data_IF_609123690632
#
_entry.id   IF_609123690632
#
_cell.length_a   1.000
_cell.length_b   1.000
_cell.length_c   1.000
_cell.angle_alpha   90.00
_cell.angle_beta   90.00
_cell.angle_gamma   90.00
#
_symmetry.space_group_name_H-M   'P 1'
#
loop_
_entity.id
_entity.type
_entity.pdbx_description
1 polymer ?
#
# COMPACT_ATOMS: atom_id res chain seq x y z
N UNK A 1 21.74 12.90 -22.65
CA UNK A 1 21.49 11.90 -22.47
C UNK A 1 21.08 11.59 -21.48
N UNK A 2 21.22 11.73 -19.76
CA UNK A 2 21.00 11.99 -18.39
C UNK A 2 19.80 12.60 -18.08
N UNK A 3 20.07 13.78 -18.60
CA UNK A 3 19.56 15.14 -18.72
C UNK A 3 18.32 14.78 -19.51
N UNK A 4 18.07 14.57 -20.85
CA UNK A 4 17.23 14.45 -21.76
C UNK A 4 16.13 13.48 -21.49
N UNK A 5 16.58 12.58 -21.01
CA UNK A 5 15.95 11.09 -20.06
C UNK A 5 14.58 11.46 -19.26
N UNK A 6 15.59 12.76 -18.23
CA UNK A 6 14.71 12.87 -17.13
C UNK A 6 13.78 14.46 -17.62
N UNK A 7 14.12 15.12 -18.31
CA UNK A 7 13.73 16.68 -18.61
C UNK A 7 12.97 16.32 -20.02
N UNK A 8 12.90 15.78 -20.85
CA UNK A 8 12.24 15.59 -22.15
C UNK A 8 11.43 13.93 -22.08
N UNK A 9 12.07 12.75 -22.29
CA UNK A 9 11.85 11.54 -22.29
C UNK A 9 10.59 11.22 -21.66
N UNK A 10 10.65 11.22 -20.01
CA UNK A 10 10.04 10.52 -19.26
C UNK A 10 8.45 11.69 -19.16
N UNK A 11 9.09 12.89 -18.91
CA UNK A 11 7.63 13.57 -18.50
C UNK A 11 6.84 14.24 -19.67
N UNK A 12 7.54 14.44 -21.11
CA UNK A 12 6.34 14.76 -22.28
C UNK A 12 6.34 13.36 -23.28
N UNK A 13 7.31 12.57 -23.14
CA UNK A 13 7.11 11.49 -24.43
C UNK A 13 6.57 10.37 -24.13
N UNK A 14 6.69 9.93 -22.57
CA UNK A 14 6.64 9.02 -22.26
C UNK A 14 4.98 9.10 -21.05
N UNK A 15 4.92 10.32 -20.95
CA UNK A 15 3.85 10.88 -19.72
C UNK A 15 4.25 10.12 -18.02
N UNK A 16 5.36 9.97 -17.78
CA UNK A 16 5.46 9.18 -16.60
C UNK A 16 5.34 10.58 -15.51
N UNK A 17 4.67 9.94 -14.11
CA UNK A 17 4.09 11.01 -13.10
C UNK A 17 5.96 11.02 -12.62
N UNK A 18 5.17 12.24 -12.12
CA UNK A 18 6.90 13.11 -10.88
C UNK A 18 7.30 12.26 -10.11
N UNK A 19 6.30 11.52 -9.27
CA UNK A 19 6.62 10.51 -8.59
C UNK A 19 7.81 9.13 -9.19
N UNK A 20 7.23 9.01 -10.21
CA UNK A 20 8.19 8.13 -10.77
C UNK A 20 9.31 8.28 -11.47
N UNK A 21 9.10 9.61 -12.16
CA UNK A 21 10.48 10.20 -12.64
C UNK A 21 11.26 10.25 -11.54
N UNK A 22 11.16 10.88 -10.38
CA UNK A 22 12.02 11.09 -8.58
C UNK A 22 12.61 9.49 -8.45
N UNK A 23 12.04 8.72 -8.50
CA UNK A 23 12.40 7.48 -8.20
C UNK A 23 13.17 6.82 -8.95
N UNK A 24 13.40 7.47 -10.24
CA UNK A 24 13.91 6.26 -11.46
C UNK A 24 15.19 7.48 -11.50
N UNK A 25 15.66 8.66 -11.24
CA UNK A 25 16.80 9.38 -11.28
C UNK A 25 16.93 9.10 -9.44
N UNK A 26 16.78 8.92 -8.58
CA UNK A 26 17.26 8.23 -7.36
C UNK A 26 17.93 7.46 -7.71
N UNK A 27 17.59 6.06 -8.67
CA UNK A 27 18.32 4.83 -9.16
C UNK A 27 19.27 5.23 -9.88
N UNK A 28 19.29 5.54 -10.56
CA UNK A 28 20.41 6.14 -11.57
C UNK A 28 21.76 7.45 -11.30
N UNK A 29 21.09 7.94 -10.41
CA UNK A 29 22.07 8.84 -9.52
C UNK A 29 23.14 7.71 -8.77
N UNK A 30 22.28 6.71 -7.74
CA UNK A 30 22.50 5.71 -7.21
C UNK A 30 23.32 4.76 -8.17
N UNK A 31 23.27 4.61 -8.88
CA UNK A 31 24.58 3.27 -9.74
C UNK A 31 25.70 4.29 -10.09
N UNK A 32 25.33 5.79 -10.90
CA UNK A 32 26.14 6.31 -11.10
C UNK A 32 27.61 6.57 -9.95
N UNK A 33 26.87 6.61 -8.79
CA UNK A 33 27.71 6.72 -7.61
C UNK A 33 28.54 5.50 -7.50
N UNK A 34 27.57 4.43 -7.50
CA UNK A 34 28.15 3.03 -7.33
C UNK A 34 29.60 2.93 -8.11
N UNK A 35 29.25 3.17 -9.77
CA UNK A 35 30.47 3.05 -10.76
C UNK A 35 31.14 4.27 -10.90
N UNK A 36 31.54 4.70 -9.77
CA UNK A 36 31.94 6.41 -9.79
C UNK A 36 33.13 5.55 -8.49
N UNK A 37 32.76 5.16 -7.33
CA UNK A 37 33.40 4.23 -6.55
C UNK A 37 34.33 2.95 -6.89
N UNK A 38 33.68 2.59 -7.82
CA UNK A 38 34.16 0.84 -8.62
C UNK A 38 35.19 0.95 -9.62
N UNK A 39 35.21 2.08 -10.20
CA UNK A 39 36.46 2.56 -10.97
C UNK A 39 37.36 3.80 -10.38
N UNK A 40 37.36 4.16 -9.10
CA UNK A 40 37.77 5.45 -8.49
C UNK A 40 38.54 6.45 -9.63
N UNK A 41 37.34 6.83 -10.15
CA UNK A 41 36.76 7.63 -11.37
C UNK A 41 36.01 9.00 -11.01
N UNK A 42 35.97 10.20 -11.14
CA UNK A 42 35.31 11.54 -10.77
C UNK A 42 33.92 10.87 -11.37
N UNK A 43 32.65 11.67 -10.79
CA UNK A 43 31.38 11.43 -11.83
C UNK A 43 31.23 11.87 -13.14
N UNK A 44 32.18 13.07 -13.22
CA UNK A 44 32.55 13.51 -14.69
C UNK A 44 32.60 12.46 -15.66
N UNK A 45 33.62 11.68 -15.63
CA UNK A 45 34.49 10.72 -16.34
C UNK A 45 33.56 9.97 -16.34
N UNK A 46 32.61 9.22 -15.59
CA UNK A 46 31.84 8.40 -15.96
C UNK A 46 30.98 8.05 -17.52
N UNK A 47 31.46 6.94 -18.12
CA UNK A 47 30.58 7.26 -19.53
C UNK A 47 30.20 6.24 -19.70
N UNK A 48 29.19 5.54 -20.54
CA UNK A 48 28.34 4.31 -20.70
C UNK A 48 29.34 3.20 -20.93
N UNK A 49 30.22 3.19 -21.24
CA UNK A 49 31.06 1.67 -21.93
C UNK A 49 31.89 1.68 -19.62
N UNK A 50 31.29 1.56 -18.93
CA UNK A 50 31.67 1.85 -16.95
C UNK A 50 30.07 1.10 -16.95
N UNK A 51 29.16 1.08 -17.61
CA UNK A 51 27.91 0.61 -17.23
C UNK A 51 27.67 -0.52 -17.49
N UNK A 52 28.58 -1.84 -17.51
CA UNK A 52 28.80 -3.43 -18.22
C UNK A 52 27.59 -3.93 -17.59
N UNK A 53 27.02 -5.33 -18.16
CA UNK A 53 26.26 -5.95 -17.42
C UNK A 53 26.61 -6.39 -16.23
N UNK A 54 27.86 -6.88 -15.43
CA UNK A 54 28.56 -7.18 -14.83
C UNK A 54 28.36 -6.37 -13.67
N UNK A 55 28.80 -4.76 -14.15
CA UNK A 55 28.46 -3.72 -13.24
C UNK A 55 27.13 -3.39 -12.95
N UNK A 56 26.39 -3.55 -13.75
CA UNK A 56 24.81 -3.37 -13.11
C UNK A 56 24.10 -4.96 -11.92
N UNK A 57 25.06 -5.88 -12.23
CA UNK A 57 24.47 -6.99 -11.60
C UNK A 57 25.05 -6.86 -10.17
N UNK A 58 26.47 -6.48 -9.91
CA UNK A 58 27.29 -6.08 -9.10
C UNK A 58 26.56 -5.15 -7.64
N UNK A 59 25.89 -3.74 -8.50
CA UNK A 59 25.50 -2.78 -8.13
C UNK A 59 24.12 -3.61 -7.52
N UNK A 60 22.99 -4.65 -8.33
CA UNK A 60 22.21 -5.22 -7.57
C UNK A 60 21.93 -5.96 -6.83
N UNK A 61 23.51 -7.07 -6.42
CA UNK A 61 23.60 -7.51 -4.97
C UNK A 61 24.40 -7.03 -4.06
N UNK A 62 24.87 -5.78 -4.51
CA UNK A 62 25.14 -4.50 -2.96
C UNK A 62 24.23 -3.82 -2.58
N UNK A 63 22.96 -3.95 -3.51
CA UNK A 63 21.87 -3.48 -2.98
C UNK A 63 21.55 -4.24 -1.35
N UNK A 64 21.24 -5.77 -2.40
CA UNK A 64 21.21 -6.54 -1.13
C UNK A 64 21.91 -6.90 -0.20
N UNK A 65 23.18 -7.35 -0.29
CA UNK A 65 24.02 -7.62 0.66
C UNK A 65 24.49 -6.59 1.63
N UNK A 66 24.88 -5.36 1.15
CA UNK A 66 25.77 -3.93 1.93
C UNK A 66 24.52 -3.55 2.28
N UNK A 67 23.40 -2.93 1.49
CA UNK A 67 22.11 -1.87 2.12
C UNK A 67 21.09 -2.33 2.67
N UNK A 68 20.88 -3.74 2.78
CA UNK A 68 20.16 -4.72 2.95
C UNK A 68 18.70 -4.15 2.21
N UNK A 69 18.84 -3.89 1.06
CA UNK A 69 17.12 -3.90 0.48
C UNK A 69 16.23 -4.57 0.31
N UNK A 70 15.12 -4.76 0.54
CA UNK A 70 14.14 -5.45 0.31
C UNK A 70 14.63 -5.95 -1.06
N UNK A 71 13.71 -7.08 -1.42
CA UNK A 71 13.71 -7.32 -2.69
C UNK A 71 12.95 -6.82 -3.73
N UNK A 72 11.89 -6.16 -3.22
CA UNK A 72 10.80 -5.34 -3.98
C UNK A 72 11.68 -3.72 -4.25
N UNK A 73 12.61 -3.64 -3.48
CA UNK A 73 13.71 -2.48 -3.63
C UNK A 73 14.09 -2.37 -4.92
N UNK A 74 14.91 -3.72 -4.50
CA UNK A 74 15.76 -4.20 -5.77
C UNK A 74 15.20 -4.36 -6.96
N UNK A 75 14.09 -4.56 -6.97
CA UNK A 75 13.23 -5.13 -8.41
C UNK A 75 12.56 -4.01 -9.18
N UNK A 76 12.41 -3.17 -8.06
CA UNK A 76 12.41 -1.51 -8.65
C UNK A 76 13.06 -0.70 -9.12
N UNK A 77 14.48 -1.22 -9.04
CA UNK A 77 15.88 -0.52 -9.25
C UNK A 77 16.00 -0.90 -10.75
N UNK A 78 16.38 -2.22 -10.55
CA UNK A 78 16.27 -3.00 -11.88
C UNK A 78 15.45 -2.59 -12.96
N UNK A 79 14.06 -2.38 -12.25
CA UNK A 79 13.01 -1.81 -13.24
C UNK A 79 13.80 -0.33 -13.99
N UNK A 80 14.04 0.60 -13.13
CA UNK A 80 14.58 1.71 -13.82
C UNK A 80 15.57 1.85 -14.50
N UNK A 81 16.68 0.67 -14.06
CA UNK A 81 17.69 0.74 -14.83
C UNK A 81 17.60 -0.01 -16.28
N UNK A 82 16.63 -0.79 -16.94
CA UNK A 82 16.19 -1.14 -17.40
C UNK A 82 15.41 -0.36 -18.64
N UNK A 83 14.65 0.50 -17.86
CA UNK A 83 13.85 1.66 -18.60
C UNK A 83 14.76 2.90 -19.29
N UNK A 84 15.78 2.99 -18.21
CA UNK A 84 17.18 3.78 -18.89
C UNK A 84 17.50 3.26 -19.65
N UNK A 85 18.26 2.11 -19.92
CA UNK A 85 18.80 1.22 -20.74
C UNK A 85 18.53 1.15 -21.96
N UNK A 86 16.72 1.08 -21.75
CA UNK A 86 16.35 0.69 -23.26
C UNK A 86 16.23 2.29 -24.18
N UNK A 87 15.88 3.66 -22.78
CA UNK A 87 16.46 4.70 -23.75
C UNK A 87 17.52 5.19 -24.31
N UNK A 88 18.07 4.73 -23.40
CA UNK A 88 19.82 5.00 -24.28
C UNK A 88 19.94 4.12 -25.36
N UNK A 89 19.99 2.37 -25.39
CA UNK A 89 19.88 1.50 -27.18
C UNK A 89 19.20 1.97 -28.12
N UNK A 90 18.25 3.01 -28.03
CA UNK A 90 17.29 3.86 -28.56
C UNK A 90 18.53 4.22 -29.75
N UNK A 91 19.39 5.39 -28.61
CA UNK A 91 20.08 6.82 -29.81
C UNK A 91 22.18 5.94 -29.51
N UNK A 92 22.30 4.84 -28.94
CA UNK A 92 23.46 4.06 -29.11
C UNK A 92 23.82 3.01 -29.19
N UNK A 93 23.85 2.08 -30.14
CA UNK A 93 24.11 0.82 -30.56
C UNK A 93 24.99 0.10 -29.56
N UNK A 94 26.01 1.18 -29.07
CA UNK A 94 27.07 -0.16 -28.77
C UNK A 94 26.77 -0.38 -27.26
N UNK A 95 25.68 -0.16 -26.49
CA UNK A 95 24.74 0.10 -25.30
C UNK A 95 23.78 -1.30 -25.68
N UNK A 96 23.24 -1.68 -26.93
CA UNK A 96 22.30 -2.76 -27.07
C UNK A 96 22.42 -4.01 -26.72
N UNK A 97 23.85 -4.26 -26.35
CA UNK A 97 24.70 -5.90 -25.94
C UNK A 97 23.87 -5.31 -24.46
N UNK A 98 24.11 -4.75 -23.68
CA UNK A 98 24.42 -4.52 -22.35
C UNK A 98 22.75 -4.89 -22.23
N UNK A 99 21.80 -3.52 -22.90
CA UNK A 99 20.75 -3.83 -22.53
C UNK A 99 20.02 -4.88 -22.77
N UNK A 100 20.38 -5.75 -23.82
CA UNK A 100 19.78 -7.45 -24.06
C UNK A 100 19.97 -8.50 -23.03
N UNK A 101 21.28 -7.93 -22.58
CA UNK A 101 21.86 -8.78 -21.31
C UNK A 101 20.84 -8.58 -19.97
N UNK A 102 21.03 -7.29 -19.86
CA UNK A 102 19.88 -6.94 -18.38
C UNK A 102 18.27 -7.07 -18.85
N UNK A 103 17.91 -7.38 -19.57
CA UNK A 103 16.40 -7.48 -20.31
C UNK A 103 16.30 -8.66 -19.53
N UNK A 104 16.69 -9.83 -20.24
CA UNK A 104 16.88 -11.05 -19.52
C UNK A 104 16.86 -11.41 -18.05
N UNK A 105 17.70 -10.67 -17.26
CA UNK A 105 17.52 -11.28 -16.34
C UNK A 105 16.32 -11.29 -15.13
N UNK A 106 16.11 -12.53 -14.93
CA UNK A 106 14.50 -12.26 -13.92
C UNK A 106 14.61 -11.27 -13.24
N UNK A 107 13.55 -10.83 -12.26
CA UNK A 107 12.88 -10.21 -11.32
C UNK A 107 13.47 -11.13 -10.30
N UNK A 108 13.86 -10.66 -9.25
CA UNK A 108 13.95 -11.49 -8.20
C UNK A 108 12.64 -12.04 -7.45
N UNK A 109 12.01 -13.66 -7.30
CA UNK A 109 10.90 -13.37 -6.58
C UNK A 109 10.94 -12.66 -5.33
N UNK A 110 10.22 -12.39 -4.87
CA UNK A 110 9.92 -12.16 -2.87
C UNK A 110 9.84 -13.27 -2.69
N UNK A 111 9.91 -13.55 -1.26
CA UNK A 111 9.73 -14.69 -0.34
C UNK A 111 8.57 -14.71 -0.16
N UNK A 112 8.01 -16.08 -0.21
CA UNK A 112 6.68 -16.76 -0.12
C UNK A 112 6.01 -15.65 0.75
N UNK A 113 5.13 -15.10 0.40
CA UNK A 113 3.81 -14.39 0.87
C UNK A 113 3.96 -13.82 2.70
N UNK A 114 4.44 -12.65 2.62
CA UNK A 114 4.79 -11.90 3.94
C UNK A 114 3.54 -11.62 4.14
N UNK A 115 2.25 -12.25 5.20
CA UNK A 115 1.20 -11.91 5.92
C UNK A 115 0.99 -10.26 5.62
N UNK A 116 -0.34 -10.33 5.28
CA UNK A 116 -0.38 -8.68 5.41
C UNK A 116 -0.88 -8.27 6.57
N UNK A 117 -0.04 -7.13 6.87
CA UNK A 117 -0.44 -6.53 8.44
C UNK A 117 -1.78 -5.79 8.25
N UNK A 118 -2.71 -5.69 9.44
CA UNK A 118 -3.85 -5.24 9.28
C UNK A 118 -4.11 -4.82 10.77
N UNK A 119 -4.73 -4.03 10.94
CA UNK A 119 -5.54 -3.78 12.38
C UNK A 119 -6.65 -4.07 12.49
N UNK A 120 -7.25 -4.76 13.96
CA UNK A 120 -8.46 -5.10 14.60
C UNK A 120 -9.42 -4.13 13.92
N UNK A 121 -10.35 -4.14 14.24
CA UNK A 121 -11.87 -3.30 14.38
C UNK A 121 -11.54 -1.85 15.58
N UNK A 122 -11.21 -2.75 17.14
CA UNK A 122 -10.66 -2.25 17.71
C UNK A 122 -9.41 -1.58 17.94
N UNK A 123 -8.13 -1.40 17.20
CA UNK A 123 -7.47 -0.77 17.18
C UNK A 123 -7.53 0.48 16.45
N UNK A 124 -8.14 -0.07 15.03
CA UNK A 124 -8.74 1.40 14.59
C UNK A 124 -9.39 2.33 14.98
N UNK A 125 -10.22 1.37 16.05
CA UNK A 125 -11.10 2.49 16.93
C UNK A 125 -10.41 3.40 17.97
N UNK A 126 -9.46 2.73 18.68
CA UNK A 126 -8.65 3.39 19.51
C UNK A 126 -8.06 4.22 19.16
N UNK A 127 -7.51 4.00 17.62
CA UNK A 127 -6.47 5.08 17.15
C UNK A 127 -7.46 6.22 16.55
N UNK A 128 -8.66 6.04 16.01
CA UNK A 128 -9.63 7.40 16.18
C UNK A 128 -9.95 8.12 17.38
N UNK A 129 -10.42 7.38 18.06
CA UNK A 129 -10.69 7.68 19.78
C UNK A 129 -9.36 8.83 20.55
N UNK A 130 -8.41 8.86 19.75
CA UNK A 130 -7.43 9.50 20.55
C UNK A 130 -7.03 10.96 19.90
N UNK A 131 -8.02 11.00 19.17
CA UNK A 131 -8.39 12.55 18.49
C UNK A 131 -9.12 13.11 19.33
N UNK A 132 -8.98 14.53 19.71
CA UNK A 132 -10.16 15.52 20.63
C UNK A 132 -10.92 16.17 19.03
N UNK A 133 -12.21 15.52 19.99
CA UNK A 133 -13.11 16.13 18.47
C UNK A 133 -13.71 17.67 19.07
N UNK A 134 -13.63 18.74 20.46
CA UNK A 134 -13.16 19.68 20.53
C UNK A 134 -12.49 20.64 19.76
N UNK A 135 -11.56 20.30 19.32
CA UNK A 135 -10.08 21.28 18.63
C UNK A 135 -10.72 21.03 17.53
N UNK A 136 -9.97 22.24 16.62
CA UNK A 136 -10.04 21.64 14.66
C UNK A 136 -9.65 20.79 14.58
N UNK A 137 -8.52 20.81 15.21
CA UNK A 137 -6.97 19.82 14.58
C UNK A 137 -7.47 18.82 14.70
N UNK A 138 -7.85 18.42 16.08
CA UNK A 138 -8.67 16.95 15.94
C UNK A 138 -9.67 16.69 15.42
N UNK A 139 -10.99 17.45 15.51
CA UNK A 139 -12.01 17.00 14.68
C UNK A 139 -11.32 16.94 13.55
N UNK A 140 -10.88 17.48 12.30
CA UNK A 140 -10.04 17.36 11.14
C UNK A 140 -9.51 15.95 10.72
N UNK A 141 -8.96 15.93 11.88
CA UNK A 141 -7.66 14.76 11.97
C UNK A 141 -8.79 13.17 11.76
N UNK A 142 -9.44 13.64 12.86
CA UNK A 142 -10.61 12.42 13.21
C UNK A 142 -11.67 11.90 12.00
N UNK A 143 -12.29 13.20 11.33
CA UNK A 143 -12.77 12.91 9.78
C UNK A 143 -12.13 12.31 8.59
N UNK A 144 -10.63 12.89 9.11
CA UNK A 144 -9.62 12.57 8.08
C UNK A 144 -9.44 10.89 8.22
N UNK A 145 -9.43 10.46 9.36
CA UNK A 145 -8.99 8.95 9.79
C UNK A 145 -10.11 8.13 9.45
N UNK A 146 -11.29 8.16 9.76
CA UNK A 146 -12.64 7.55 9.63
C UNK A 146 -12.75 7.70 8.19
N UNK A 147 -12.79 8.70 6.83
CA UNK A 147 -12.89 8.24 5.99
C UNK A 147 -12.06 7.68 5.00
N UNK A 148 -10.31 7.42 5.69
CA UNK A 148 -9.37 6.90 5.05
C UNK A 148 -9.85 5.64 5.59
N UNK A 149 -10.19 4.86 6.41
CA UNK A 149 -10.47 3.56 6.55
C UNK A 149 -11.77 3.12 5.87
N UNK A 150 -12.98 4.26 6.25
CA UNK A 150 -14.07 3.69 5.41
C UNK A 150 -13.92 3.55 3.92
N UNK A 151 -13.44 4.38 3.44
CA UNK A 151 -13.17 4.11 2.35
C UNK A 151 -11.94 3.20 1.38
N UNK A 152 -11.08 2.74 3.00
CA UNK A 152 -9.69 2.34 2.18
C UNK A 152 -9.19 2.91 0.68
N UNK A 153 -9.15 4.60 0.77
CA UNK A 153 -8.34 4.70 -0.20
C UNK A 153 -7.29 5.36 0.07
N UNK A 154 -6.42 5.53 -1.14
CA UNK A 154 -5.00 5.95 -0.87
C UNK A 154 -4.82 6.85 -0.31
N UNK A 155 -3.58 7.65 -0.12
CA UNK A 155 -3.39 8.52 0.53
C UNK A 155 -3.46 9.65 0.01
N UNK A 156 -2.72 9.42 -1.39
CA UNK A 156 -2.66 10.16 -2.58
C UNK A 156 -5.03 10.90 -3.31
N UNK A 157 -5.35 9.49 -2.85
CA UNK A 157 -7.05 9.76 -3.21
C UNK A 157 -7.38 10.61 -2.08
N UNK A 158 -7.34 10.41 -1.37
CA UNK A 158 -7.46 11.27 0.29
C UNK A 158 -7.17 13.02 0.05
N UNK A 159 -6.02 12.86 -0.15
CA UNK A 159 -5.99 14.22 -0.37
C UNK A 159 -6.34 15.13 -1.45
N UNK A 160 -6.87 14.42 -2.57
CA UNK A 160 -7.04 15.04 -3.99
C UNK A 160 -8.67 15.03 -3.93
N UNK A 161 -9.33 14.93 -2.58
CA UNK A 161 -10.94 14.80 -2.22
C UNK A 161 -11.25 16.36 -2.54
N UNK A 162 -11.79 16.88 -3.42
CA UNK A 162 -12.71 18.09 -3.53
C UNK A 162 -14.37 18.25 -2.78
N UNK A 163 -14.73 19.03 -2.52
CA UNK A 163 -16.24 19.00 -2.41
C UNK A 163 -17.03 18.52 -3.15
N UNK A 164 -16.58 19.16 -4.65
CA UNK A 164 -17.41 18.53 -5.70
C UNK A 164 -17.44 16.77 -5.75
N UNK A 165 -16.42 16.31 -5.35
CA UNK A 165 -16.32 14.96 -5.44
C UNK A 165 -17.23 13.96 -4.14
N UNK A 166 -18.06 14.23 -3.26
CA UNK A 166 -18.96 14.28 -2.05
C UNK A 166 -20.01 14.34 -2.51
N UNK A 167 -21.06 13.51 -2.34
CA UNK A 167 -22.38 13.67 -2.62
C UNK A 167 -22.76 12.60 -1.21
N UNK A 168 -23.58 13.81 -0.38
CA UNK A 168 -24.45 13.14 1.10
C UNK A 168 -25.53 13.32 1.01
N UNK A 169 -26.47 12.87 -0.56
CA UNK A 169 -27.99 12.75 -0.47
C UNK A 169 -28.49 11.21 -0.04
N UNK A 170 -29.78 10.85 -0.89
CA UNK A 170 -29.67 9.41 -1.20
C UNK A 170 -29.14 8.50 -0.59
N UNK A 171 -28.04 8.30 -1.25
CA UNK A 171 -27.03 7.12 -1.87
C UNK A 171 -25.38 8.02 -1.52
N UNK A 172 -25.17 7.88 -0.23
CA UNK A 172 -23.86 9.06 0.12
C UNK A 172 -22.85 8.15 -0.46
N UNK A 173 -22.03 9.20 -1.26
CA UNK A 173 -20.49 8.16 -1.80
C UNK A 173 -19.80 9.38 -1.84
N UNK A 174 -18.29 8.88 -2.30
CA UNK A 174 -17.23 10.13 -2.78
C UNK A 174 -16.56 9.15 -3.74
N UNK A 175 -15.89 10.18 -5.06
CA UNK A 175 -15.85 9.73 -6.11
C UNK A 175 -14.01 10.04 -5.90
N UNK A 176 -13.17 8.89 -6.45
CA UNK A 176 -11.68 9.05 -5.78
C UNK A 176 -10.88 8.62 -7.11
N UNK A 177 -10.15 9.29 -7.59
CA UNK A 177 -9.44 9.78 -8.43
C UNK A 177 -7.55 8.55 -8.08
N UNK A 178 -7.30 7.47 -8.88
CA UNK A 178 -6.24 6.89 -9.00
C UNK A 178 -5.43 6.81 -10.01
N UNK A 179 -4.37 6.29 -9.82
CA UNK A 179 -3.30 6.16 -10.31
C UNK A 179 -3.81 6.36 -12.15
N UNK A 180 -3.22 7.13 -13.30
CA UNK A 180 -3.73 7.18 -14.70
C UNK A 180 -5.23 8.22 -14.62
N UNK A 181 -5.88 8.80 -13.54
CA UNK A 181 -7.39 9.49 -13.50
C UNK A 181 -8.20 8.52 -13.52
N UNK A 182 -7.63 7.21 -13.09
CA UNK A 182 -9.42 5.72 -13.14
C UNK A 182 -10.18 6.69 -12.22
N UNK A 183 -11.35 6.61 -11.89
CA UNK A 183 -12.41 7.36 -11.58
C UNK A 183 -13.04 5.83 -10.71
N UNK A 184 -13.49 5.85 -9.07
CA UNK A 184 -14.20 4.94 -8.54
C UNK A 184 -14.83 5.70 -7.83
N UNK A 185 -16.07 5.45 -7.59
CA UNK A 185 -17.28 5.78 -6.29
C UNK A 185 -17.24 4.94 -5.24
N UNK A 186 -17.20 5.19 -4.05
CA UNK A 186 -17.10 4.52 -2.80
C UNK A 186 -18.32 4.86 -1.99
N UNK A 187 -19.61 4.08 -1.62
CA UNK A 187 -20.52 4.18 -1.09
C UNK A 187 -20.06 4.37 0.11
N UNK A 188 -20.39 5.75 1.37
CA UNK A 188 -19.88 5.86 2.67
C UNK A 188 -21.20 5.73 3.71
N UNK A 189 -20.37 5.40 4.60
CA UNK A 189 -21.39 4.66 5.83
C UNK A 189 -21.74 5.68 6.37
N UNK A 190 -23.12 5.86 6.84
CA UNK A 190 -23.96 6.83 7.28
C UNK A 190 -23.25 7.70 8.64
N UNK A 191 -22.24 6.81 9.32
CA UNK A 191 -21.81 7.25 10.78
C UNK A 191 -20.76 8.47 9.47
N UNK A 192 -20.10 7.56 8.62
CA UNK A 192 -19.33 8.86 8.13
C UNK A 192 -19.78 10.11 7.25
N UNK A 193 -20.98 9.67 6.97
CA UNK A 193 -21.98 11.32 6.41
C UNK A 193 -21.90 12.22 7.08
N UNK A 194 -22.31 11.36 8.86
CA UNK A 194 -22.56 13.07 9.78
C UNK A 194 -21.37 13.19 10.10
N UNK A 195 -20.12 12.40 10.40
CA UNK A 195 -19.26 13.18 10.66
C UNK A 195 -18.14 14.03 9.32
N UNK A 196 -18.48 13.88 8.20
CA UNK A 196 -18.44 14.61 6.97
C UNK A 196 -19.59 16.05 7.19
N UNK A 197 -20.68 15.90 6.83
CA UNK A 197 -21.70 16.92 7.34
C UNK A 197 -21.40 17.85 8.17
N UNK A 198 -20.81 17.39 9.44
CA UNK A 198 -20.21 18.34 10.67
C UNK A 198 -19.00 19.14 10.11
N UNK A 199 -18.27 18.31 9.70
CA UNK A 199 -16.91 18.93 8.77
C UNK A 199 -16.85 20.20 8.16
N UNK A 200 -17.78 19.72 7.02
CA UNK A 200 -18.35 20.54 5.70
C UNK A 200 -18.59 21.39 6.29
N UNK A 201 -19.68 21.79 7.46
CA UNK A 201 -20.22 22.95 8.01
C UNK A 201 -19.36 23.94 8.86
N UNK A 202 -18.23 22.94 9.36
CA UNK A 202 -17.29 23.81 10.01
C UNK A 202 -16.23 24.25 9.47
N UNK A 203 -15.80 23.97 9.24
CA UNK A 203 -14.78 24.70 7.75
C UNK A 203 -14.78 25.11 6.53
N UNK A 204 -15.79 24.38 5.95
CA UNK A 204 -16.19 25.08 4.54
C UNK A 204 -17.33 26.07 4.39
N UNK A 205 -17.96 26.54 5.53
CA UNK A 205 -18.55 27.83 5.65
C UNK A 205 -18.11 29.15 5.27
N UNK A 206 -18.51 29.62 4.25
CA UNK A 206 -18.08 31.11 4.06
C UNK A 206 -16.59 30.82 3.09
N UNK A 207 -16.09 30.14 2.72
CA UNK A 207 -15.02 30.08 1.65
C UNK A 207 -14.98 30.34 0.27
N UNK A 208 -14.52 30.85 -0.53
CA UNK A 208 -14.78 31.89 -1.47
C UNK A 208 -14.29 30.59 -2.43
N UNK A 209 -13.50 29.37 -2.73
CA UNK A 209 -13.37 28.33 -3.48
C UNK A 209 -14.14 27.32 -4.12
N UNK A 210 -15.92 27.48 -3.13
CA UNK A 210 -16.27 26.49 -3.78
C UNK A 210 -16.21 25.15 -3.78
N UNK A 211 -17.26 24.34 -4.83
CA UNK A 211 -16.84 23.08 -4.73
C UNK A 211 -16.03 22.97 -5.62
N UNK A 212 -14.66 23.03 -5.52
CA UNK A 212 -13.35 22.93 -6.11
C UNK A 212 -12.43 23.10 -5.02
N UNK A 213 -12.54 23.45 -4.01
CA UNK A 213 -12.10 23.46 -2.76
C UNK A 213 -11.72 21.86 -2.06
N UNK A 214 -10.07 22.02 -2.02
CA UNK A 214 -9.83 20.30 -1.42
C UNK A 214 -10.43 20.16 0.38
N UNK A 215 -11.16 18.63 0.44
CA UNK A 215 -11.60 18.73 1.53
C UNK A 215 -10.88 18.65 2.92
N UNK A 216 -9.74 18.19 2.70
CA UNK A 216 -8.66 18.39 3.91
C UNK A 216 -7.90 19.16 3.40
N UNK A 217 -7.41 20.38 4.06
CA UNK A 217 -6.26 21.52 3.94
C UNK A 217 -5.97 22.16 5.27
N UNK A 218 -4.78 22.82 5.06
CA UNK A 218 -4.15 23.50 6.28
C UNK A 218 -4.04 25.07 5.83
N UNK A 219 -3.48 25.83 7.03
CA UNK A 219 -3.64 27.22 6.48
C UNK A 219 -2.41 27.25 6.91
N UNK A 220 -1.45 27.67 5.99
CA UNK A 220 -0.77 28.50 6.13
C UNK A 220 -0.10 30.09 5.47
N UNK A 221 0.35 30.70 6.44
CA UNK A 221 0.21 31.69 6.07
C UNK A 221 -0.95 32.95 5.76
N UNK A 222 -1.82 32.19 6.29
CA UNK A 222 -3.33 32.62 5.47
C UNK A 222 -4.22 32.35 4.68
N UNK A 223 -3.71 31.42 4.26
CA UNK A 223 -3.84 30.50 2.26
C UNK A 223 -3.79 28.99 2.82
N UNK A 224 -5.13 28.66 2.38
CA UNK A 224 -5.81 27.23 2.18
C UNK A 224 -4.82 26.76 1.41
N UNK A 225 -3.86 25.38 1.80
CA UNK A 225 -3.32 24.73 1.06
C UNK A 225 -3.49 23.20 1.38
N UNK A 226 -3.47 22.20 0.20
CA UNK A 226 -3.79 20.91 0.43
C UNK A 226 -3.48 20.15 1.21
N UNK A 227 -3.69 19.10 2.37
CA UNK A 227 -2.52 18.65 3.39
C UNK A 227 -1.59 17.95 2.41
N UNK A 228 -0.46 17.43 3.08
CA UNK A 228 0.89 16.84 2.87
C UNK A 228 0.37 15.07 2.95
N UNK A 229 1.26 14.17 2.20
CA UNK A 229 1.68 13.05 2.58
C UNK A 229 2.40 13.44 3.79
N UNK A 230 3.02 13.64 4.35
CA UNK A 230 3.99 13.95 5.14
C UNK A 230 2.96 14.28 6.56
N UNK A 231 2.36 14.90 6.48
CA UNK A 231 1.23 15.68 7.30
C UNK A 231 0.50 14.02 7.96
N UNK A 232 -0.37 13.42 6.85
CA UNK A 232 -1.11 12.54 7.45
C UNK A 232 -0.31 11.47 7.36
N UNK A 233 1.05 11.08 7.21
CA UNK A 233 1.89 10.10 7.96
C UNK A 233 2.29 10.35 9.64
N UNK A 234 2.16 11.92 9.89
CA UNK A 234 2.79 12.04 10.90
C UNK A 234 1.22 11.94 12.14
N UNK A 235 0.32 12.10 11.39
CA UNK A 235 -1.16 12.37 11.89
C UNK A 235 -1.31 10.77 12.52
N UNK A 236 -1.13 9.62 11.60
CA UNK A 236 -1.45 8.41 11.99
C UNK A 236 -0.30 8.09 13.04
N UNK A 237 1.04 8.68 12.99
CA UNK A 237 2.04 8.07 13.96
C UNK A 237 1.63 8.50 15.39
N UNK A 238 1.70 10.46 15.24
CA UNK A 238 0.72 10.38 16.67
C UNK A 238 -0.42 9.62 16.98
N UNK A 239 -1.20 9.63 16.54
CA UNK A 239 -2.65 8.99 17.39
C UNK A 239 -1.98 7.39 17.48
N UNK A 240 -1.35 6.71 16.83
CA UNK A 240 -0.73 5.43 16.74
C UNK A 240 -0.11 5.18 18.13
N UNK A 241 0.66 6.02 18.51
CA UNK A 241 1.30 5.83 19.17
C UNK A 241 0.85 5.95 20.99
N UNK A 242 -0.30 7.31 20.63
CA UNK A 242 -0.93 7.75 21.85
C UNK A 242 -1.64 6.10 22.43
N UNK A 243 -2.56 5.80 21.19
CA UNK A 243 -3.10 4.28 21.06
C UNK A 243 -2.95 3.09 21.76
N UNK A 244 -1.51 2.97 21.49
CA UNK A 244 -0.53 2.17 22.30
C UNK A 244 -0.53 1.78 23.52
N UNK A 245 -1.22 2.74 24.41
CA UNK A 245 -1.14 2.20 26.19
C UNK A 245 -2.91 1.76 26.06
N UNK A 246 -3.63 1.85 25.42
CA UNK A 246 -4.94 1.02 25.52
C UNK A 246 -5.02 -0.06 24.56
N UNK A 247 -4.19 -0.40 23.23
CA UNK A 247 -4.19 -1.14 22.62
C UNK A 247 -3.26 -1.50 22.27
N UNK A 248 -2.31 -2.69 22.79
CA UNK A 248 -0.62 -2.68 22.72
C UNK A 248 -0.87 -3.71 20.92
N UNK A 249 -1.53 -4.28 20.87
CA UNK A 249 -1.70 -5.16 19.52
C UNK A 249 -1.01 -3.64 18.17
N UNK A 250 -1.25 -2.42 18.41
CA UNK A 250 -1.17 -1.70 17.46
C UNK A 250 0.40 -1.38 16.82
N UNK A 251 1.04 -1.43 16.35
CA UNK A 251 2.57 -1.92 15.93
C UNK A 251 3.43 -0.56 15.58
N UNK A 252 4.95 -0.65 16.05
CA UNK A 252 5.22 0.78 16.66
C UNK A 252 5.13 2.09 15.18
N UNK A 253 5.40 1.19 14.00
CA UNK A 253 5.18 2.51 13.16
C UNK A 253 3.47 1.78 12.11
N UNK A 254 2.62 3.24 12.31
CA UNK A 254 1.71 3.19 11.37
C UNK A 254 1.95 3.55 10.02
N UNK A 255 1.53 3.67 9.37
CA UNK A 255 1.15 3.79 7.95
C UNK A 255 -0.12 3.87 7.13
N UNK A 256 -0.21 4.56 6.34
CA UNK A 256 -1.32 4.90 5.39
C UNK A 256 -2.00 3.40 4.74
N UNK A 257 -1.01 2.41 4.41
CA UNK A 257 -1.52 1.41 3.59
C UNK A 257 -2.65 0.27 4.62
N UNK A 258 -1.54 0.49 6.01
CA UNK A 258 -1.97 0.04 6.91
C UNK A 258 -3.84 -0.64 7.45
N UNK A 259 -4.39 1.25 7.00
CA UNK A 259 -6.00 1.23 7.27
C UNK A 259 -6.15 0.74 5.87
N UNK A 260 -5.82 0.94 4.54
CA UNK A 260 -6.45 0.49 3.22
C UNK A 260 -6.46 -1.04 3.42
N UNK A 261 -5.48 -1.91 4.17
CA UNK A 261 -5.21 -3.63 4.46
C UNK A 261 -6.22 -3.56 5.55
N UNK A 262 -6.24 -3.36 6.34
CA UNK A 262 -7.35 -3.20 7.50
C UNK A 262 -8.85 -3.11 6.99
N UNK A 263 -9.24 -2.67 5.98
CA UNK A 263 -10.53 -2.16 6.03
C UNK A 263 -10.67 -3.33 4.78
N UNK A 264 -9.64 -3.75 3.88
CA UNK A 264 -9.70 -4.66 2.87
C UNK A 264 -9.77 -6.12 3.71
N UNK A 265 -9.24 -6.30 4.72
CA UNK A 265 -9.35 -7.87 5.29
C UNK A 265 -10.67 -7.52 6.15
N UNK A 266 -11.48 -6.78 6.98
CA UNK A 266 -12.26 -6.70 6.95
C UNK A 266 -13.51 -6.52 6.43
N UNK A 267 -13.54 -5.94 5.13
CA UNK A 267 -14.41 -6.48 4.04
C UNK A 267 -14.75 -8.05 3.48
N UNK A 268 -13.64 -7.93 3.37
CA UNK A 268 -13.68 -9.85 2.86
C UNK A 268 -13.95 -10.75 4.15
N UNK A 269 -13.26 -10.29 5.20
CA UNK A 269 -14.21 -11.65 6.80
C UNK A 269 -15.60 -11.12 7.09
N UNK A 270 -16.22 -10.18 6.50
CA UNK A 270 -17.43 -9.82 6.26
C UNK A 270 -18.33 -10.70 5.59
N UNK A 271 -17.92 -11.35 4.74
CA UNK A 271 -18.13 -11.76 3.27
C UNK A 271 -18.27 -11.11 2.33
N UNK A 272 -17.48 -9.87 2.13
CA UNK A 272 -18.07 -9.40 1.06
C UNK A 272 -17.06 -10.17 -0.26
N UNK A 273 -17.09 -10.69 -1.44
CA UNK A 273 -16.31 -11.01 -2.38
C UNK A 273 -15.01 -10.13 -2.60
N UNK A 274 -14.21 -11.13 -3.24
CA UNK A 274 -12.31 -10.56 -3.71
C UNK A 274 -12.64 -9.28 -4.58
N UNK A 275 -13.46 -9.79 -5.71
CA UNK A 275 -14.02 -9.06 -6.76
C UNK A 275 -14.38 -8.17 -6.44
N UNK A 276 -15.12 -7.82 -5.59
CA UNK A 276 -15.82 -6.26 -5.01
C UNK A 276 -15.28 -5.55 -4.32
N UNK A 277 -14.06 -6.13 -2.97
CA UNK A 277 -12.86 -5.69 -2.54
C UNK A 277 -12.16 -4.90 -3.63
N UNK A 278 -12.32 -5.75 -4.47
CA UNK A 278 -10.70 -5.26 -5.53
C UNK A 278 -11.45 -4.12 -5.82
N UNK A 279 -12.72 -3.90 -6.62
CA UNK A 279 -13.56 -3.01 -6.93
C UNK A 279 -13.45 -1.67 -6.26
N UNK A 280 -13.69 -1.75 -5.09
CA UNK A 280 -13.65 -1.34 -3.97
C UNK A 280 -12.41 -0.02 -3.90
N UNK A 281 -11.15 -0.90 -3.32
CA UNK A 281 -9.98 -0.58 -3.70
C UNK A 281 -9.85 0.14 -4.90
N UNK A 282 -10.29 -0.13 -5.63
CA UNK A 282 -9.61 0.04 -6.92
C UNK A 282 -8.47 -0.53 -7.76
N UNK A 283 -7.68 -1.61 -7.41
CA UNK A 283 -6.99 -2.66 -7.98
C UNK A 283 -7.37 -3.17 -9.41
N UNK A 284 -6.34 -2.82 -10.47
CA UNK A 284 -5.88 -2.56 -11.16
C UNK A 284 -5.68 -4.12 -11.98
N UNK A 285 -5.33 -4.40 -10.31
CA UNK A 285 -5.15 -6.32 -10.82
C UNK A 285 -5.37 -7.41 -10.29
N UNK A 286 -5.94 -7.79 -10.01
CA UNK A 286 -6.82 -9.00 -8.98
C UNK A 286 -6.06 -9.32 -8.00
N UNK A 287 -4.72 -10.20 -8.63
CA UNK A 287 -3.50 -10.69 -8.05
C UNK A 287 -3.35 -9.84 -6.57
N UNK A 288 -3.40 -8.49 -6.35
CA UNK A 288 -3.21 -7.94 -5.66
C UNK A 288 -4.54 -7.86 -4.34
N UNK A 289 -5.27 -8.53 -4.30
CA UNK A 289 -6.35 -8.46 -3.61
C UNK A 289 -6.28 -9.91 -3.40
N UNK A 290 -5.40 -10.93 -3.89
CA UNK A 290 -5.83 -12.50 -3.63
C UNK A 290 -4.79 -12.50 -2.22
N UNK A 291 -3.57 -11.66 -1.94
CA UNK A 291 -3.13 -11.74 -0.75
C UNK A 291 -4.23 -11.52 0.85
N UNK A 292 -5.27 -10.67 0.85
CA UNK A 292 -6.32 -11.20 1.59
C UNK A 292 -7.05 -12.44 1.49
N UNK A 293 -7.11 -13.07 0.65
CA UNK A 293 -7.35 -14.41 0.50
C UNK A 293 -6.40 -15.12 1.35
N UNK A 294 -5.19 -15.22 1.09
CA UNK A 294 -3.96 -16.40 1.47
C UNK A 294 -4.11 -15.65 2.82
N UNK A 295 -4.37 -14.93 3.27
CA UNK A 295 -4.29 -14.04 5.09
C UNK A 295 -5.27 -14.88 6.06
N UNK A 296 -6.46 -15.04 5.33
CA UNK A 296 -7.61 -15.90 6.20
C UNK A 296 -7.89 -16.97 6.25
N UNK A 297 -6.97 -17.61 7.04
CA UNK A 297 -7.44 -19.39 7.35
C UNK A 297 -8.56 -19.30 8.03
N UNK A 298 -9.21 -18.89 8.74
CA UNK A 298 -10.68 -18.74 9.44
C UNK A 298 -11.65 -18.70 8.19
N UNK A 299 -12.09 -17.96 7.38
CA UNK A 299 -12.44 -17.73 6.10
C UNK A 299 -12.27 -19.24 5.04
N UNK A 300 -11.23 -19.55 4.64
CA UNK A 300 -11.55 -20.43 4.57
C UNK A 300 -11.75 -22.30 5.14
N UNK A 301 -11.87 -21.93 6.70
CA UNK A 301 -12.20 -23.11 7.32
C UNK A 301 -13.88 -23.06 7.12
N UNK A 302 -14.47 -21.81 7.68
CA UNK A 302 -15.58 -21.74 7.12
C UNK A 302 -16.39 -22.06 5.87
N UNK A 303 -15.66 -21.87 4.48
CA UNK A 303 -15.76 -22.29 3.80
C UNK A 303 -16.07 -23.91 3.48
N UNK A 304 -14.92 -24.61 4.02
CA UNK A 304 -14.86 -26.12 4.02
C UNK A 304 -16.28 -26.34 4.57
N UNK A 305 -16.51 -26.09 6.25
CA UNK A 305 -17.34 -26.26 6.98
C UNK A 305 -18.89 -26.16 5.94
N UNK A 306 -19.19 -25.04 5.63
CA UNK A 306 -20.14 -24.90 4.89
C UNK A 306 -20.55 -25.92 3.29
N UNK A 307 -19.37 -26.00 3.06
CA UNK A 307 -19.56 -27.07 1.72
C UNK A 307 -19.32 -28.30 1.99
N UNK A 308 -19.53 -28.62 3.21
CA UNK A 308 -19.25 -30.36 3.80
C UNK A 308 -20.63 -30.42 4.39
N UNK A 309 -21.18 -31.16 3.74
CA UNK A 309 -23.03 -31.28 4.67
C UNK A 309 -22.54 -32.37 5.73
N UNK A 310 -23.50 -31.99 7.21
CA UNK A 310 -23.55 -32.60 7.99
C UNK A 310 -23.86 -34.16 7.80
N UNK A 311 -24.30 -34.69 7.36
CA UNK A 311 -24.62 -36.11 6.24
C UNK A 311 -23.90 -36.78 5.53
N UNK A 312 -22.40 -35.94 5.75
CA UNK A 312 -21.06 -36.66 4.81
C UNK A 312 -20.45 -37.81 5.56
N UNK A 313 -19.79 -38.35 5.56
CA UNK A 313 -18.86 -39.32 5.87
C UNK A 313 -17.94 -38.41 6.55
N UNK A 314 -17.73 -37.21 5.70
CA UNK A 314 -16.05 -36.33 6.06
C UNK A 314 -16.88 -35.52 6.78
N UNK A 315 -18.35 -34.85 7.01
CA UNK A 315 -18.85 -34.05 8.27
C UNK A 315 -19.00 -35.00 9.42
N UNK A 316 -19.37 -36.49 9.40
CA UNK A 316 -19.12 -36.86 10.53
C UNK A 316 -17.87 -37.39 11.21
N UNK A 317 -16.34 -37.25 10.38
CA UNK A 317 -15.36 -37.66 11.46
C UNK A 317 -14.97 -36.30 11.55
N UNK A 318 -15.19 -34.85 11.16
CA UNK A 318 -14.99 -34.05 11.52
C UNK A 318 -15.63 -33.35 13.04
N UNK A 319 -17.01 -33.73 13.47
CA UNK A 319 -17.11 -33.82 14.72
C UNK A 319 -16.09 -34.81 15.60
N UNK A 320 -15.57 -33.78 16.42
CA UNK A 320 -14.74 -34.52 17.44
C UNK A 320 -15.54 -34.97 18.59
N UNK A 321 -15.81 -36.15 18.30
CA UNK A 321 -16.11 -37.21 19.18
C UNK A 321 -14.88 -37.43 20.18
N UNK A 322 -15.11 -36.88 21.33
CA UNK A 322 -14.01 -37.03 22.20
C UNK A 322 -13.87 -38.70 22.24
N UNK A 323 -13.18 -39.34 21.76
CA UNK A 323 -12.29 -40.58 22.16
C UNK A 323 -12.35 -40.16 23.82
N UNK A 324 -12.34 -41.01 24.29
CA UNK A 324 -12.59 -41.02 25.81
C UNK A 324 -11.66 -43.05 25.58
N UNK A 325 -10.59 -42.91 25.23
CA UNK A 325 -9.97 -44.38 25.27
C UNK A 325 -10.15 -44.93 27.11
N UNK A 326 -11.02 -45.22 27.13
CA UNK A 326 -11.29 -46.42 28.83
C UNK A 326 -10.21 -47.35 28.81
N UNK A 327 -9.78 -47.77 27.98
CA UNK A 327 -9.18 -49.16 27.92
C UNK A 327 -7.40 -48.48 27.91
N UNK A 328 -7.06 -48.85 29.46
CA UNK A 328 -5.95 -48.87 29.80
C UNK A 328 -4.50 -49.97 29.23
N UNK A 329 -4.79 -50.45 28.72
CA UNK A 329 -3.62 -51.00 27.85
C UNK A 329 -3.64 -50.58 26.87
N UNK A 330 -4.68 -50.31 25.69
CA UNK A 330 -5.07 -49.63 24.82
C UNK A 330 -3.74 -47.94 25.19
N UNK A 331 -4.31 -47.64 26.18
CA UNK A 331 -3.91 -46.23 26.83
C UNK A 331 -2.04 -46.50 26.42
N UNK A 332 -1.68 -47.52 27.16
CA UNK A 332 -0.39 -47.93 27.40
C UNK A 332 0.70 -48.27 26.27
N UNK A 333 -0.40 -48.71 25.52
CA UNK A 333 0.20 -49.56 23.97
C UNK A 333 0.97 -47.68 23.21
N UNK A 334 -0.71 -46.80 23.06
CA UNK A 334 -0.37 -45.42 22.30
C UNK A 334 0.72 -44.06 23.12
N UNK A 335 0.64 -44.67 24.56
CA UNK A 335 2.23 -43.61 24.83
C UNK A 335 2.91 -44.47 24.80
N UNK A 336 3.36 -45.75 24.50
CA UNK A 336 4.87 -46.47 24.77
C UNK A 336 4.83 -46.66 25.92
N UNK A 337 4.14 -46.98 27.24
CA UNK A 337 4.59 -47.20 29.00
C UNK A 337 4.23 -48.76 28.34
N UNK A 338 5.48 -49.61 28.88
CA UNK A 338 5.15 -50.86 29.41
C UNK A 338 4.34 -51.21 30.62
#
# INVERSE_FOLDING_TARGET
MVHDYFVVYLPEQRHVSPHTIRSYRKTIEELLNYVKEQNHIPLAEVKLEHLTADCILSYLAYLRKERNCSVATQNTRAAAIRAFLSYVSDRDMTVIHIMTQIKKLPFAKPDAFQSVDYLSTDAISAIVEQTDPETEKGFRDRVLLILMYDTGARVQEILNIRLCDIQLGKVPKVTLFGKGRKKRTVPLMQKTVKYLNQYISRFHAGQSKGAEAYLFYSVIHGQTERLTDRRIRYIMEEYGQKARASCPEIPEHIHPHIFRHSRAMHLYQAGMDLTLVSQWLGHSNISTTLVYAHADTEQKRKAIEAATPPSSTLGKSLNPTRFTVTDEDLLKKLTGLR
#
